data_IF_793092263880
#
_entry.id   IF_793092263880
#
_cell.length_a   1.000
_cell.length_b   1.000
_cell.length_c   1.000
_cell.angle_alpha   90.00
_cell.angle_beta   90.00
_cell.angle_gamma   90.00
#
_symmetry.space_group_name_H-M   'P 1'
#
loop_
_entity.id
_entity.type
_entity.pdbx_description
1 polymer ?
#
# COMPACT_ATOMS: atom_id res chain seq x y z
N UNK A 1 3.73 38.08 -43.87
CA UNK A 1 3.13 38.31 -42.84
C UNK A 1 2.28 36.57 -42.33
N UNK A 2 1.71 35.55 -43.41
CA UNK A 2 1.06 34.83 -43.42
C UNK A 2 2.50 33.71 -42.73
N UNK A 3 3.58 33.23 -43.00
CA UNK A 3 4.55 32.45 -42.77
C UNK A 3 4.71 33.27 -41.47
N UNK A 4 4.70 33.73 -40.55
CA UNK A 4 5.21 34.54 -39.07
C UNK A 4 3.84 33.82 -37.84
N UNK A 5 2.35 33.64 -38.68
CA UNK A 5 1.38 33.01 -38.04
C UNK A 5 1.78 31.78 -37.66
N UNK A 6 2.43 30.89 -38.49
CA UNK A 6 2.16 29.70 -38.51
C UNK A 6 3.25 29.32 -37.45
N UNK A 7 4.60 30.03 -37.50
CA UNK A 7 5.66 29.79 -36.65
C UNK A 7 5.15 29.87 -35.18
N UNK A 8 4.63 31.07 -34.77
CA UNK A 8 3.74 31.25 -33.92
C UNK A 8 2.79 30.25 -33.24
N UNK A 9 2.03 29.51 -34.06
CA UNK A 9 1.43 28.12 -33.88
C UNK A 9 1.87 26.90 -33.37
N UNK A 10 2.58 26.41 -33.99
CA UNK A 10 3.84 25.87 -33.86
C UNK A 10 4.70 25.54 -32.72
N UNK A 11 4.94 27.25 -32.12
CA UNK A 11 5.90 27.31 -30.72
C UNK A 11 4.79 27.15 -29.27
N UNK A 12 3.06 27.71 -29.85
CA UNK A 12 2.90 27.37 -28.54
C UNK A 12 2.14 26.02 -28.69
N UNK A 13 1.94 25.07 -29.69
CA UNK A 13 1.80 23.51 -29.66
C UNK A 13 3.20 22.53 -28.83
N UNK A 14 4.12 23.31 -28.30
CA UNK A 14 5.00 22.77 -27.77
C UNK A 14 5.36 22.89 -26.44
N UNK A 15 4.00 23.60 -25.41
CA UNK A 15 4.02 23.56 -23.90
C UNK A 15 3.00 22.91 -23.59
N UNK A 16 2.36 21.83 -24.13
CA UNK A 16 1.55 21.08 -23.09
C UNK A 16 1.88 19.62 -22.77
N UNK A 17 3.67 19.44 -23.04
CA UNK A 17 4.24 18.19 -22.52
C UNK A 17 4.05 18.67 -20.76
N UNK A 18 2.84 18.39 -19.87
CA UNK A 18 2.34 18.41 -18.77
C UNK A 18 3.63 16.60 -18.37
N UNK A 19 4.94 16.56 -17.91
CA UNK A 19 5.81 15.87 -17.49
C UNK A 19 4.44 14.83 -16.30
N UNK A 20 4.22 13.97 -16.44
CA UNK A 20 2.89 13.20 -16.26
C UNK A 20 4.27 12.37 -15.13
N UNK A 21 4.09 12.49 -13.89
CA UNK A 21 4.97 12.38 -12.73
C UNK A 21 4.81 11.00 -13.04
N UNK A 22 5.42 9.59 -13.40
CA UNK A 22 4.77 7.97 -13.42
C UNK A 22 5.09 7.65 -12.53
N UNK A 23 3.77 7.37 -11.78
CA UNK A 23 3.82 6.37 -10.97
C UNK A 23 4.21 5.56 -11.03
N UNK A 24 5.29 4.80 -10.08
CA UNK A 24 6.14 3.79 -9.91
C UNK A 24 5.25 2.27 -10.03
N UNK A 25 4.18 2.70 -10.01
CA UNK A 25 3.21 0.98 -10.43
C UNK A 25 2.01 1.53 -10.90
N UNK A 26 0.65 0.50 -11.41
CA UNK A 26 -0.21 0.86 -12.05
C UNK A 26 -1.29 -0.33 -11.48
N UNK A 27 -2.70 -0.08 -12.31
CA UNK A 27 -3.49 -0.92 -11.86
C UNK A 27 -3.15 -2.13 -12.87
N UNK A 28 -3.62 -3.52 -12.67
CA UNK A 28 -3.05 -4.50 -13.22
C UNK A 28 -0.87 -5.43 -12.73
N UNK A 29 -1.12 -4.31 -11.79
CA UNK A 29 0.38 -5.16 -11.37
C UNK A 29 0.29 -5.71 -10.47
N UNK A 30 0.98 -7.10 -10.64
CA UNK A 30 0.92 -8.28 -10.01
C UNK A 30 2.44 -8.73 -9.76
N UNK A 31 2.66 -8.65 -8.23
CA UNK A 31 3.77 -9.48 -7.45
C UNK A 31 3.63 -10.51 -7.34
N UNK A 32 4.91 -11.45 -7.20
CA UNK A 32 4.93 -12.83 -6.59
C UNK A 32 6.36 -12.63 -5.78
N UNK A 33 6.24 -13.20 -4.43
CA UNK A 33 6.98 -13.04 -3.58
C UNK A 33 7.08 -14.26 -3.46
N UNK A 34 8.91 -14.85 -3.07
CA UNK A 34 8.91 -16.44 -2.93
C UNK A 34 9.95 -16.36 -1.30
N UNK A 35 8.95 -16.93 -0.48
CA UNK A 35 9.64 -16.69 1.11
C UNK A 35 10.58 -18.11 1.80
N UNK A 36 11.37 -17.77 1.77
CA UNK A 36 12.35 -18.63 2.25
C UNK A 36 13.17 -18.71 3.63
N UNK A 37 13.51 -19.50 3.97
CA UNK A 37 14.13 -19.68 5.32
C UNK A 37 15.61 -20.48 4.94
N UNK A 38 16.45 -19.35 5.83
CA UNK A 38 17.82 -19.49 5.33
C UNK A 38 18.44 -19.94 4.18
N UNK A 39 17.59 -19.48 3.26
CA UNK A 39 18.00 -19.37 1.29
C UNK A 39 17.46 -20.59 0.61
N UNK A 40 17.02 -21.78 1.25
CA UNK A 40 17.35 -23.23 1.21
C UNK A 40 16.04 -23.82 1.27
N UNK A 41 15.15 -23.60 2.45
CA UNK A 41 13.94 -24.22 2.62
C UNK A 41 12.52 -23.08 2.39
N UNK A 42 12.13 -23.38 1.54
CA UNK A 42 10.95 -22.71 0.80
C UNK A 42 9.70 -22.65 1.91
N UNK A 43 9.39 -21.63 2.36
CA UNK A 43 8.53 -21.54 3.23
C UNK A 43 7.41 -21.37 3.11
N UNK A 44 7.34 -19.94 2.10
CA UNK A 44 5.75 -19.91 1.11
C UNK A 44 5.94 -18.82 -0.16
N UNK A 45 4.72 -18.49 -0.13
CA UNK A 45 4.66 -17.40 -0.89
C UNK A 45 3.82 -16.28 -0.97
N UNK A 46 3.97 -15.12 -0.81
CA UNK A 46 3.03 -14.05 -1.03
C UNK A 46 2.92 -13.64 -2.23
N UNK A 47 2.03 -12.92 -2.48
CA UNK A 47 1.36 -11.99 -3.82
C UNK A 47 0.66 -10.75 -3.34
N UNK A 48 0.67 -9.85 -4.16
CA UNK A 48 0.40 -8.36 -4.16
C UNK A 48 0.03 -8.18 -5.36
N UNK A 49 -1.54 -7.66 -6.13
CA UNK A 49 -2.40 -7.64 -7.12
C UNK A 49 -2.81 -5.71 -6.74
N UNK A 50 -2.68 -5.37 -7.86
CA UNK A 50 -3.31 -3.66 -8.13
C UNK A 50 -4.45 -3.76 -8.68
N UNK A 51 -5.69 -2.82 -8.60
CA UNK A 51 -6.85 -2.50 -9.16
C UNK A 51 -7.36 -1.56 -9.10
N UNK A 52 -8.17 -0.44 -10.23
CA UNK A 52 -8.85 0.60 -10.12
C UNK A 52 -10.07 0.17 -9.53
N UNK A 53 -10.46 1.36 -8.30
CA UNK A 53 -11.82 1.15 -7.49
C UNK A 53 -12.23 2.45 -7.29
N UNK A 54 -13.43 2.34 -6.99
CA UNK A 54 -14.09 3.75 -6.30
C UNK A 54 -14.54 3.44 -5.33
N UNK A 55 -14.18 4.09 -4.13
CA UNK A 55 -14.41 3.99 -2.59
C UNK A 55 -14.80 5.12 -2.40
N UNK A 56 -16.30 5.18 -2.04
CA UNK A 56 -17.07 6.27 -1.67
C UNK A 56 -16.67 7.29 -2.45
N UNK A 57 -17.40 7.26 -3.75
CA UNK A 57 -17.12 7.97 -4.85
C UNK A 57 -15.61 8.28 -5.25
N UNK A 58 -14.57 8.33 -4.69
CA UNK A 58 -13.40 8.70 -4.58
C UNK A 58 -12.74 7.04 -5.17
N UNK A 59 -11.99 8.07 -6.48
CA UNK A 59 -11.02 6.84 -7.28
C UNK A 59 -9.84 6.28 -6.47
N UNK A 60 -9.77 5.03 -6.30
CA UNK A 60 -8.48 4.71 -5.21
C UNK A 60 -8.13 3.25 -6.05
N UNK A 61 -6.59 3.61 -5.55
CA UNK A 61 -5.68 2.04 -6.01
C UNK A 61 -6.27 0.75 -4.46
N UNK A 62 -7.17 -0.19 -5.17
CA UNK A 62 -7.13 -1.19 -4.56
C UNK A 62 -6.30 -2.43 -4.52
N UNK A 63 -5.53 -2.46 -3.41
CA UNK A 63 -4.18 -3.88 -3.71
C UNK A 63 -4.81 -5.15 -2.25
N UNK A 64 -4.85 -5.96 -3.12
CA UNK A 64 -4.92 -7.14 -2.38
C UNK A 64 -3.75 -7.72 -2.32
N UNK A 65 -2.98 -8.19 -1.29
CA UNK A 65 -2.56 -9.09 -0.96
C UNK A 65 -2.77 -10.20 -0.39
N UNK A 66 -1.42 -11.06 -0.75
CA UNK A 66 -2.50 -13.26 0.11
C UNK A 66 -1.09 -13.47 -0.02
N UNK A 67 -1.18 -13.80 1.50
CA UNK A 67 0.61 -15.07 2.11
C UNK A 67 -0.04 -16.26 2.31
N UNK A 68 0.87 -17.40 1.92
CA UNK A 68 0.50 -18.72 2.73
C UNK A 68 1.52 -19.42 2.33
N UNK A 69 1.69 -20.53 3.04
CA UNK A 69 2.68 -21.23 3.79
C UNK A 69 2.77 -22.41 2.43
N UNK A 70 3.68 -23.37 2.20
CA UNK A 70 3.74 -24.32 1.42
C UNK A 70 5.07 -25.21 1.45
N UNK A 71 4.80 -26.05 0.85
CA UNK A 71 5.77 -27.27 0.94
C UNK A 71 5.73 -28.47 2.57
N UNK A 72 6.74 -28.73 3.63
CA UNK A 72 6.78 -29.41 4.62
C UNK A 72 6.08 -28.22 5.40
N UNK A 73 6.44 -27.28 5.63
CA UNK A 73 6.02 -25.93 6.72
C UNK A 73 4.73 -26.35 6.88
N UNK A 74 4.16 -25.88 5.65
CA UNK A 74 2.32 -26.11 5.54
C UNK A 74 1.44 -26.93 6.73
N UNK A 75 2.44 -28.66 7.02
CA UNK A 75 2.08 -29.26 7.89
C UNK A 75 2.10 -28.95 9.54
N UNK A 76 3.39 -28.35 9.86
CA UNK A 76 3.32 -27.68 10.69
C UNK A 76 3.05 -26.61 11.25
N UNK A 77 2.93 -25.66 10.24
CA UNK A 77 2.94 -24.18 10.45
C UNK A 77 1.56 -23.70 9.02
N UNK A 78 0.58 -23.59 9.10
CA UNK A 78 -0.51 -23.53 8.33
C UNK A 78 -0.50 -21.74 8.31
N UNK A 79 -0.65 -20.97 7.11
CA UNK A 79 -0.21 -19.75 7.13
C UNK A 79 -1.43 -19.77 6.09
N UNK A 80 -2.30 -18.68 5.90
CA UNK A 80 -3.46 -18.27 4.98
C UNK A 80 -4.26 -17.03 4.81
N UNK A 81 -3.41 -15.69 4.50
CA UNK A 81 -3.36 -14.58 5.19
C UNK A 81 -4.21 -13.95 3.50
N UNK A 82 -5.02 -12.80 4.17
CA UNK A 82 -5.54 -12.13 3.37
C UNK A 82 -5.34 -10.89 3.99
N UNK A 83 -4.83 -9.66 2.87
CA UNK A 83 -4.66 -8.19 3.51
C UNK A 83 -5.56 -7.23 1.96
N UNK A 84 -6.22 -6.41 2.05
CA UNK A 84 -6.70 -5.20 1.64
C UNK A 84 -6.36 -3.86 1.91
N UNK A 85 -6.24 -3.29 0.74
CA UNK A 85 -5.61 -1.42 1.44
C UNK A 85 -6.39 -0.90 0.21
N UNK A 86 -7.03 0.27 0.34
CA UNK A 86 -7.54 1.04 -0.41
C UNK A 86 -7.39 2.31 -0.44
N UNK A 87 -6.44 3.11 -1.40
CA UNK A 87 -5.79 4.11 -0.85
C UNK A 87 -6.15 5.16 -2.38
N UNK A 88 -6.13 6.54 -1.71
CA UNK A 88 -5.80 7.31 -2.65
C UNK A 88 -4.60 7.35 -4.01
N UNK A 89 -5.09 7.52 -5.39
CA UNK A 89 -4.30 7.35 -6.14
C UNK A 89 -3.03 8.66 -6.66
N UNK A 90 -3.33 9.93 -5.28
CA UNK A 90 -2.89 11.00 -5.46
C UNK A 90 -2.06 11.20 -4.21
N UNK A 91 -2.11 11.04 -3.17
CA UNK A 91 -1.70 11.14 -1.93
C UNK A 91 -1.14 9.74 -1.74
N UNK A 92 -1.51 8.57 -1.88
CA UNK A 92 -1.22 7.34 -1.31
C UNK A 92 -1.61 6.78 -0.22
N UNK A 93 -2.73 7.75 0.58
CA UNK A 93 -2.90 7.43 2.12
C UNK A 93 -4.07 6.58 2.00
N UNK A 94 -4.78 5.60 2.95
CA UNK A 94 -5.66 4.96 3.03
C UNK A 94 -7.11 5.09 3.47
N UNK A 95 -7.96 4.69 2.70
CA UNK A 95 -9.37 5.04 3.03
C UNK A 95 -9.33 3.55 4.24
N UNK A 96 -8.97 2.43 3.68
CA UNK A 96 -9.68 1.28 4.41
C UNK A 96 -8.57 0.24 4.15
N UNK A 97 -8.71 -0.70 5.49
CA UNK A 97 -7.61 -1.60 5.43
C UNK A 97 -8.02 -2.83 5.88
N UNK A 98 -8.11 -4.00 5.22
CA UNK A 98 -8.31 -5.14 5.82
C UNK A 98 -7.31 -6.36 5.88
N UNK A 99 -7.80 -6.96 7.23
CA UNK A 99 -6.83 -7.58 8.11
C UNK A 99 -7.75 -9.32 8.17
N UNK A 100 -7.40 -10.03 7.38
CA UNK A 100 -8.03 -11.43 7.46
C UNK A 100 -6.73 -12.73 7.31
N UNK A 101 -6.44 -12.81 8.78
CA UNK A 101 -4.93 -14.24 8.62
C UNK A 101 -5.69 -15.09 9.47
N UNK A 102 -5.03 -16.17 9.27
CA UNK A 102 -4.94 -17.36 9.84
C UNK A 102 -3.60 -17.80 9.93
N UNK A 103 -3.13 -18.24 11.00
CA UNK A 103 -1.65 -18.36 11.16
C UNK A 103 -1.52 -19.28 12.22
N UNK A 104 -1.22 -20.67 11.76
CA UNK A 104 -1.34 -21.80 12.68
C UNK A 104 -2.25 -22.17 13.76
N UNK A 105 -3.74 -21.63 13.47
CA UNK A 105 -4.82 -21.76 13.90
C UNK A 105 -5.10 -20.13 14.64
N UNK A 106 -4.22 -19.52 14.63
CA UNK A 106 -4.77 -18.26 15.25
C UNK A 106 -5.21 -17.30 14.52
N UNK A 107 -6.31 -16.84 14.72
CA UNK A 107 -7.19 -16.21 13.25
C UNK A 107 -7.74 -15.20 13.73
N UNK A 108 -7.13 -13.52 13.05
CA UNK A 108 -8.06 -12.32 13.13
C UNK A 108 -8.54 -11.83 12.03
N UNK A 109 -9.67 -11.07 12.03
CA UNK A 109 -10.37 -10.69 10.80
C UNK A 109 -11.27 -9.11 11.41
N UNK A 110 -10.14 -7.84 11.13
CA UNK A 110 -10.20 -6.80 11.19
C UNK A 110 -10.53 -5.76 10.19
N UNK A 111 -11.33 -4.52 9.88
CA UNK A 111 -11.74 -4.04 9.23
C UNK A 111 -11.36 -2.39 10.15
N UNK A 112 -10.49 -1.49 9.17
CA UNK A 112 -10.17 -0.40 9.77
C UNK A 112 -10.23 0.43 8.60
N UNK A 113 -11.13 1.52 8.80
CA UNK A 113 -11.29 3.09 8.16
C UNK A 113 -10.62 4.21 8.93
N UNK A 114 -10.19 4.51 7.84
CA UNK A 114 -9.24 5.98 8.09
C UNK A 114 -10.00 7.27 8.17
N UNK A 115 -10.50 7.54 8.76
CA UNK A 115 -10.91 9.45 8.64
C UNK A 115 -10.19 10.52 9.56
N UNK A 116 -9.98 10.80 8.31
CA UNK A 116 -9.11 12.38 8.34
C UNK A 116 -9.75 13.74 9.19
N UNK A 117 -10.92 13.11 8.71
CA UNK A 117 -11.29 14.84 8.94
C UNK A 117 -11.85 14.76 10.71
N UNK A 118 -11.72 13.82 11.44
CA UNK A 118 -11.83 13.14 12.69
C UNK A 118 -10.77 12.78 13.07
N UNK A 119 -9.15 12.47 12.11
CA UNK A 119 -7.95 12.25 12.73
C UNK A 119 -8.62 10.77 13.39
N UNK A 120 -9.06 10.10 12.86
CA UNK A 120 -9.43 8.91 13.44
C UNK A 120 -9.36 7.26 12.36
N UNK A 121 -8.99 6.60 13.32
CA UNK A 121 -9.25 5.11 12.33
C UNK A 121 -10.07 4.22 13.53
N UNK A 122 -11.41 3.98 12.72
CA UNK A 122 -12.41 3.19 13.09
C UNK A 122 -12.29 1.77 12.88
N UNK A 123 -11.63 0.84 14.44
CA UNK A 123 -11.43 -0.51 13.41
C UNK A 123 -12.50 -1.59 14.21
N UNK A 124 -12.68 -2.40 13.63
CA UNK A 124 -14.24 -3.20 13.47
C UNK A 124 -13.54 -4.25 13.31
N UNK A 125 -13.19 -5.14 14.63
CA UNK A 125 -13.06 -6.96 15.01
C UNK A 125 -14.16 -7.59 14.53
N UNK A 126 -14.30 -8.25 13.54
CA UNK A 126 -15.17 -8.97 12.99
C UNK A 126 -15.58 -10.35 13.64
N UNK A 127 -14.08 -10.61 14.41
CA UNK A 127 -13.89 -12.27 14.99
C UNK A 127 -14.10 -12.04 16.55
N UNK A 128 -14.24 -10.71 17.02
CA UNK A 128 -14.60 -10.38 18.41
C UNK A 128 -15.74 -9.89 18.81
N UNK A 129 -16.51 -9.34 17.50
CA UNK A 129 -18.34 -8.58 17.26
C UNK A 129 -17.83 -7.45 18.59
N UNK A 130 -16.34 -7.00 18.18
CA UNK A 130 -15.93 -5.09 19.21
C UNK A 130 -15.64 -4.03 17.96
N UNK A 131 -16.07 -3.39 18.39
CA UNK A 131 -15.61 -1.52 17.57
C UNK A 131 -14.74 -0.95 18.39
N UNK A 132 -13.66 -0.34 18.41
CA UNK A 132 -12.87 1.08 18.67
C UNK A 132 -12.74 1.76 17.66
N UNK A 133 -11.96 2.94 18.50
CA UNK A 133 -11.40 4.23 17.32
C UNK A 133 -10.34 4.29 18.50
N UNK A 134 -9.51 4.93 17.59
CA UNK A 134 -8.03 5.46 17.83
C UNK A 134 -7.39 6.33 17.00
N UNK A 135 -6.94 7.10 18.02
CA UNK A 135 -6.26 8.75 17.40
C UNK A 135 -5.17 8.60 16.50
N UNK A 136 -5.32 9.37 15.01
CA UNK A 136 -4.54 9.03 14.08
C UNK A 136 -3.70 10.51 13.58
N UNK A 137 -2.39 10.20 12.99
CA UNK A 137 -1.83 11.49 12.40
C UNK A 137 -2.12 11.51 10.80
N UNK A 138 -2.45 12.86 10.31
CA UNK A 138 -3.19 12.63 8.94
C UNK A 138 -2.43 12.19 8.01
N UNK A 139 -1.05 11.88 8.35
CA UNK A 139 0.16 10.81 6.84
C UNK A 139 -0.07 9.55 7.72
N UNK A 140 -0.90 9.05 8.01
CA UNK A 140 -0.99 7.72 8.80
C UNK A 140 -0.81 6.73 7.68
N UNK A 141 -0.07 5.61 7.74
CA UNK A 141 -0.23 4.47 6.56
C UNK A 141 -0.94 3.59 7.16
N UNK A 142 -1.14 2.33 6.27
CA UNK A 142 -1.50 1.05 6.61
C UNK A 142 -0.10 0.45 6.06
N UNK A 143 -0.08 -1.09 6.61
CA UNK A 143 0.64 -1.74 6.09
C UNK A 143 1.32 -2.00 4.41
N UNK A 144 0.34 -2.17 3.89
CA UNK A 144 0.29 -1.89 1.96
C UNK A 144 0.33 -0.70 1.61
N UNK A 145 -0.08 0.62 1.91
CA UNK A 145 -0.32 1.70 1.40
C UNK A 145 1.27 2.23 1.67
N UNK A 146 1.53 1.72 2.98
CA UNK A 146 3.23 2.29 2.87
C UNK A 146 3.76 1.94 2.11
N UNK A 147 4.26 0.49 1.64
CA UNK A 147 4.71 -0.05 0.92
C UNK A 147 5.16 0.79 -0.33
N UNK A 148 3.31 1.13 -1.39
CA UNK A 148 3.43 1.78 -2.44
C UNK A 148 3.77 3.17 -2.42
N UNK A 149 3.56 3.30 -1.02
CA UNK A 149 3.99 5.10 -0.89
C UNK A 149 5.99 5.50 -0.88
N UNK A 150 6.19 4.15 -0.38
CA UNK A 150 7.70 3.69 -0.44
C UNK A 150 7.86 3.88 -2.28
N UNK A 151 7.71 3.23 -2.82
CA UNK A 151 8.08 2.53 -4.21
C UNK A 151 7.67 4.48 -4.74
N UNK A 152 6.87 5.10 -4.27
CA UNK A 152 6.52 6.50 -5.36
C UNK A 152 7.64 7.55 -5.25
N UNK A 153 7.30 7.74 -3.69
CA UNK A 153 8.58 8.99 -3.15
C UNK A 153 9.90 8.62 -2.90
N UNK A 154 10.63 7.34 -2.60
CA UNK A 154 11.55 7.18 -2.08
C UNK A 154 12.70 6.20 -4.05
N UNK A 155 12.96 6.58 -4.88
CA UNK A 155 13.57 6.18 -5.30
C UNK A 155 15.31 5.77 -5.42
N UNK A 156 15.68 4.47 -5.56
CA UNK A 156 16.94 4.18 -5.46
C UNK A 156 18.13 5.11 -6.07
N UNK A 157 17.80 5.94 -6.81
CA UNK A 157 18.91 7.02 -6.98
C UNK A 157 18.69 8.54 -6.28
N UNK A 158 18.02 8.64 -5.24
CA UNK A 158 17.68 10.28 -4.42
C UNK A 158 17.94 9.35 -3.11
N UNK A 159 17.92 8.16 -2.80
CA UNK A 159 18.63 7.68 -1.30
C UNK A 159 20.29 7.14 -1.05
N UNK A 160 20.59 8.00 -0.06
CA UNK A 160 22.10 7.10 0.28
C UNK A 160 22.18 6.48 1.60
N UNK A 161 23.09 5.47 1.21
CA UNK A 161 23.62 4.48 2.08
C UNK A 161 23.61 5.76 3.96
N UNK A 162 22.99 4.87 5.09
CA UNK A 162 22.78 5.65 6.21
C UNK A 162 21.52 6.72 6.46
N UNK A 163 20.90 7.33 5.08
CA UNK A 163 19.64 7.62 4.87
C UNK A 163 18.29 6.73 6.06
N UNK A 164 17.83 7.54 6.56
CA UNK A 164 16.69 6.97 7.75
C UNK A 164 14.98 7.81 6.94
N UNK A 165 14.54 6.68 6.37
CA UNK A 165 12.99 7.17 6.12
C UNK A 165 12.36 6.53 7.39
N UNK A 166 11.20 7.86 7.51
CA UNK A 166 10.45 7.65 9.04
C UNK A 166 8.97 7.50 8.39
N UNK A 167 8.16 6.47 8.38
CA UNK A 167 6.71 6.29 8.36
C UNK A 167 6.07 6.12 9.67
N UNK A 168 4.37 6.99 9.50
CA UNK A 168 3.85 7.01 10.83
C UNK A 168 2.75 5.46 10.11
N UNK A 169 2.52 4.56 11.19
CA UNK A 169 2.00 3.34 10.25
C UNK A 169 1.17 2.84 11.44
N UNK A 170 -0.14 2.43 11.05
CA UNK A 170 -1.01 1.91 12.04
C UNK A 170 -1.13 0.90 11.90
N UNK A 171 -1.29 -0.13 12.60
CA UNK A 171 -1.22 -1.38 12.85
C UNK A 171 -1.59 -2.21 13.97
N UNK A 172 -2.60 -3.38 13.94
CA UNK A 172 -3.12 -3.94 15.12
C UNK A 172 -3.64 -3.02 15.85
N UNK A 173 -4.22 -1.85 15.67
CA UNK A 173 -5.33 -0.99 16.52
C UNK A 173 -4.17 0.05 17.35
N UNK A 174 -2.97 0.25 17.09
CA UNK A 174 -2.06 1.19 17.65
C UNK A 174 -1.26 1.60 15.97
N UNK A 175 -1.15 2.78 16.83
CA UNK A 175 0.31 3.76 15.88
C UNK A 175 1.82 3.67 16.41
N UNK A 176 2.92 3.52 15.16
CA UNK A 176 3.94 3.61 15.51
C UNK A 176 4.90 4.50 14.69
N UNK A 177 5.92 4.50 14.78
CA UNK A 177 7.18 5.49 13.72
C UNK A 177 8.10 3.86 13.15
N UNK A 178 7.69 3.70 12.19
CA UNK A 178 8.39 2.64 11.13
C UNK A 178 9.74 3.36 10.60
N UNK A 179 10.74 3.08 10.81
CA UNK A 179 11.63 3.43 10.24
C UNK A 179 12.82 2.33 9.11
N UNK A 180 13.01 2.55 8.10
CA UNK A 180 13.57 2.20 7.15
C UNK A 180 15.06 2.72 7.11
N UNK A 181 15.94 1.93 7.59
CA UNK A 181 17.37 2.60 6.76
C UNK A 181 18.08 1.89 5.67
N UNK A 182 18.45 2.64 5.22
CA UNK A 182 19.08 2.22 3.78
C UNK A 182 20.58 2.29 4.03
#
# INVERSE_FOLDING_TARGET
MKKLYLILIITISSQLLVAQETSSFQSGEWLKFKLSYSGWWKAGNATLEVFDEIYNEIPVYKVVAKGWTTGPIKWIFKVKDHYESHFDKETGLPYKFVRNINEGGYKKHRIIEFDRSQNKAFVQDIKNKSNSSVDIKNNIQDLISAYYYLRNNYQTDSIKEGDIVKLDLFFDSETFVFKLKY
#
